data_IF_497890910019
#
_entry.id   IF_497890910019
#
_cell.length_a   1.000
_cell.length_b   1.000
_cell.length_c   1.000
_cell.angle_alpha   90.00
_cell.angle_beta   90.00
_cell.angle_gamma   90.00
#
_symmetry.space_group_name_H-M   'P 1'
#
loop_
_entity.id
_entity.type
_entity.pdbx_description
1 polymer ?
#
# COMPACT_ATOMS: atom_id res chain seq x y z
N UNK A 1 -38.83 40.29 -75.94
CA UNK A 1 -37.79 41.10 -76.57
C UNK A 1 -37.30 41.93 -75.40
N UNK A 2 -37.80 43.01 -74.65
CA UNK A 2 -36.45 43.39 -73.48
C UNK A 2 -36.33 42.37 -72.81
N UNK A 3 -37.03 41.46 -72.08
CA UNK A 3 -36.67 40.02 -70.96
C UNK A 3 -35.95 39.60 -71.44
N UNK A 4 -36.04 39.00 -72.83
CA UNK A 4 -35.21 37.91 -73.51
C UNK A 4 -33.94 38.94 -73.78
N UNK A 5 -33.69 40.22 -73.59
CA UNK A 5 -32.34 40.64 -73.81
C UNK A 5 -31.85 40.81 -72.09
N UNK A 6 -32.50 40.82 -71.44
CA UNK A 6 -32.06 41.24 -70.19
C UNK A 6 -31.34 39.52 -69.27
N UNK A 7 -32.13 38.47 -69.92
CA UNK A 7 -31.82 37.17 -69.42
C UNK A 7 -30.73 36.61 -70.60
N UNK A 8 -30.48 37.28 -71.94
CA UNK A 8 -29.02 37.15 -72.72
C UNK A 8 -27.82 37.97 -72.00
N UNK A 9 -28.24 38.77 -70.80
CA UNK A 9 -27.20 39.96 -70.81
C UNK A 9 -26.27 39.04 -69.45
N UNK A 10 -24.76 39.64 -69.84
CA UNK A 10 -23.82 38.34 -68.79
C UNK A 10 -24.25 39.31 -67.37
N UNK A 11 -24.76 40.37 -67.01
CA UNK A 11 -24.84 40.65 -66.10
C UNK A 11 -25.80 40.13 -65.18
N UNK A 12 -26.71 38.90 -65.47
CA UNK A 12 -28.00 38.26 -65.09
C UNK A 12 -27.30 36.65 -64.51
N UNK A 13 -26.03 36.46 -64.95
CA UNK A 13 -25.59 35.39 -64.95
C UNK A 13 -24.30 35.85 -63.74
N UNK A 14 -23.99 37.01 -64.08
CA UNK A 14 -22.77 37.64 -63.46
C UNK A 14 -23.27 37.86 -61.75
N UNK A 15 -24.62 38.41 -61.75
CA UNK A 15 -25.72 38.29 -60.12
C UNK A 15 -25.94 37.10 -59.81
N UNK A 16 -26.17 35.67 -60.66
CA UNK A 16 -26.64 34.73 -60.30
C UNK A 16 -25.35 33.98 -60.19
N UNK A 17 -23.95 33.91 -60.07
CA UNK A 17 -23.36 33.64 -59.60
C UNK A 17 -22.34 34.37 -58.71
N UNK A 18 -22.52 35.49 -58.20
CA UNK A 18 -22.51 36.40 -57.17
C UNK A 18 -22.94 35.75 -55.77
N UNK A 19 -25.06 35.60 -56.03
CA UNK A 19 -25.74 35.40 -55.15
C UNK A 19 -25.05 33.81 -54.85
N UNK A 20 -25.09 33.26 -55.78
CA UNK A 20 -24.28 31.62 -55.48
C UNK A 20 -23.04 31.96 -54.18
N UNK A 21 -22.19 32.41 -54.41
CA UNK A 21 -21.26 32.68 -54.29
C UNK A 21 -21.50 33.35 -52.38
N UNK A 22 -22.71 34.02 -52.07
CA UNK A 22 -22.63 34.71 -50.71
C UNK A 22 -23.70 33.53 -50.33
N UNK A 23 -24.33 32.77 -50.84
CA UNK A 23 -25.22 31.53 -50.37
C UNK A 23 -24.14 30.60 -49.61
N UNK A 24 -22.85 30.35 -50.31
CA UNK A 24 -22.16 29.18 -49.99
C UNK A 24 -21.33 30.09 -49.05
N UNK A 25 -21.03 31.23 -48.64
CA UNK A 25 -19.88 31.84 -47.90
C UNK A 25 -20.89 31.59 -46.65
N UNK A 26 -22.12 32.04 -46.71
CA UNK A 26 -22.95 32.07 -45.78
C UNK A 26 -23.12 30.28 -44.92
N UNK A 27 -23.21 29.50 -45.75
CA UNK A 27 -23.54 28.00 -45.20
C UNK A 27 -22.30 27.68 -44.85
N UNK A 28 -21.04 28.41 -45.42
CA UNK A 28 -19.59 27.96 -44.77
C UNK A 28 -19.35 28.23 -43.37
N UNK A 29 -19.87 29.66 -43.04
CA UNK A 29 -19.91 30.31 -42.33
C UNK A 29 -20.86 30.05 -40.67
N UNK A 30 -22.42 29.71 -41.24
CA UNK A 30 -22.95 28.94 -40.10
C UNK A 30 -22.62 27.46 -39.70
N UNK A 31 -21.65 26.59 -40.32
CA UNK A 31 -21.66 25.44 -40.13
C UNK A 31 -20.22 25.38 -39.60
N UNK A 32 -19.31 26.34 -39.52
CA UNK A 32 -17.95 26.42 -38.45
C UNK A 32 -18.31 26.99 -37.61
N UNK A 33 -19.53 27.25 -37.32
CA UNK A 33 -20.35 27.55 -35.35
C UNK A 33 -20.59 26.33 -34.64
N UNK A 34 -20.25 24.96 -35.53
CA UNK A 34 -20.67 23.74 -34.78
C UNK A 34 -19.08 23.24 -34.59
N UNK A 35 -18.54 23.23 -33.31
CA UNK A 35 -17.16 22.49 -33.44
C UNK A 35 -16.77 20.72 -32.49
N UNK A 36 -17.80 20.03 -32.57
CA UNK A 36 -18.03 18.79 -31.94
C UNK A 36 -17.99 17.58 -32.92
N UNK A 37 -18.73 17.93 -33.98
CA UNK A 37 -19.39 16.52 -34.74
C UNK A 37 -19.13 16.22 -36.08
N UNK A 38 -18.73 17.62 -36.19
CA UNK A 38 -18.78 17.67 -38.34
C UNK A 38 -17.47 17.69 -38.59
N UNK A 39 -16.66 17.43 -38.18
CA UNK A 39 -15.63 16.66 -39.52
C UNK A 39 -15.87 16.57 -40.62
N UNK A 40 -16.51 15.51 -40.83
CA UNK A 40 -17.00 14.23 -41.94
C UNK A 40 -17.92 15.55 -43.16
N UNK A 41 -19.00 16.03 -42.43
CA UNK A 41 -20.01 16.85 -43.12
C UNK A 41 -19.41 18.37 -44.14
N UNK A 42 -18.20 18.50 -43.15
CA UNK A 42 -17.68 20.05 -43.61
C UNK A 42 -16.88 19.10 -45.25
N UNK A 43 -16.27 18.05 -45.18
CA UNK A 43 -15.64 17.51 -46.48
C UNK A 43 -16.55 17.31 -47.30
N UNK A 44 -17.68 16.89 -46.83
CA UNK A 44 -18.42 16.76 -47.94
C UNK A 44 -19.51 17.61 -48.64
N UNK A 45 -19.48 18.86 -47.94
CA UNK A 45 -20.45 20.11 -48.33
C UNK A 45 -18.62 20.95 -48.83
N UNK A 46 -17.64 21.17 -48.95
CA UNK A 46 -16.61 21.17 -49.36
C UNK A 46 -16.51 20.64 -50.81
N UNK A 47 -16.75 19.45 -50.82
CA UNK A 47 -16.71 19.00 -52.21
C UNK A 47 -17.87 18.88 -53.19
N UNK A 48 -18.50 19.02 -52.44
CA UNK A 48 -19.96 19.39 -53.18
C UNK A 48 -20.12 20.67 -53.95
N UNK A 49 -19.82 21.74 -53.48
CA UNK A 49 -19.55 23.36 -53.36
C UNK A 49 -18.08 23.27 -54.79
N UNK A 50 -17.22 22.26 -54.96
CA UNK A 50 -16.42 22.34 -55.88
C UNK A 50 -16.88 21.96 -57.03
N UNK A 51 -17.90 20.54 -57.18
CA UNK A 51 -18.52 19.87 -58.07
C UNK A 51 -19.54 21.15 -58.58
N UNK A 52 -19.75 21.65 -57.83
CA UNK A 52 -20.77 23.15 -58.20
C UNK A 52 -19.99 24.57 -58.99
N UNK A 53 -19.23 24.52 -58.60
CA UNK A 53 -18.71 25.51 -59.21
C UNK A 53 -17.79 24.98 -60.45
N UNK A 54 -17.39 23.48 -60.77
CA UNK A 54 -16.68 23.09 -62.10
C UNK A 54 -17.87 23.01 -63.17
N UNK A 55 -19.26 22.97 -62.95
CA UNK A 55 -20.36 22.47 -63.47
C UNK A 55 -20.81 23.70 -64.11
N UNK A 56 -20.55 25.39 -63.37
CA UNK A 56 -21.23 26.48 -63.50
C UNK A 56 -20.21 26.93 -64.46
N UNK A 57 -18.82 26.69 -63.95
CA UNK A 57 -17.39 27.16 -65.21
C UNK A 57 -17.74 26.86 -66.67
N UNK A 58 -18.15 25.01 -66.25
CA UNK A 58 -18.51 24.09 -67.75
C UNK A 58 -19.51 24.52 -68.47
N UNK A 59 -20.65 25.37 -67.56
CA UNK A 59 -21.67 26.01 -68.49
C UNK A 59 -21.48 27.09 -69.10
N UNK A 60 -20.76 28.13 -68.22
CA UNK A 60 -20.60 29.69 -68.98
C UNK A 60 -19.48 28.95 -70.14
N UNK A 61 -18.67 28.02 -69.71
CA UNK A 61 -17.74 28.18 -71.84
C UNK A 61 -17.99 27.66 -72.62
N UNK A 62 -19.10 26.64 -72.43
CA UNK A 62 -19.61 25.96 -73.61
C UNK A 62 -20.71 26.91 -74.00
N UNK A 63 -21.62 27.91 -73.24
CA UNK A 63 -22.13 28.77 -74.04
C UNK A 63 -22.18 30.24 -74.15
N UNK A 64 -20.77 30.09 -73.84
CA UNK A 64 -20.27 31.50 -74.48
C UNK A 64 -19.32 31.58 -75.72
N UNK A 65 -19.41 32.62 -76.95
CA UNK A 65 -18.60 32.38 -78.00
C UNK A 65 -17.26 33.06 -77.64
N UNK A 66 -16.73 33.43 -76.59
CA UNK A 66 -15.58 34.25 -75.93
C UNK A 66 -15.06 33.19 -75.02
N UNK A 67 -14.72 32.04 -75.29
CA UNK A 67 -13.68 30.58 -74.69
C UNK A 67 -12.61 31.24 -74.38
N UNK A 68 -11.85 31.85 -75.42
CA UNK A 68 -10.45 31.91 -74.79
C UNK A 68 -9.86 33.15 -73.84
N UNK A 69 -11.05 34.03 -73.79
CA UNK A 69 -10.33 34.93 -72.99
C UNK A 69 -10.67 34.40 -71.18
N UNK A 70 -11.51 33.62 -71.38
CA UNK A 70 -11.74 32.72 -69.85
C UNK A 70 -10.65 32.30 -69.23
N UNK A 71 -10.51 31.26 -70.67
CA UNK A 71 -9.29 30.48 -70.33
C UNK A 71 -7.91 31.07 -69.72
N UNK A 72 -7.63 32.58 -70.25
CA UNK A 72 -6.71 33.34 -70.18
C UNK A 72 -6.31 33.73 -69.19
N UNK A 73 -7.61 33.82 -68.59
CA UNK A 73 -7.99 34.74 -67.18
C UNK A 73 -7.53 33.40 -65.80
N UNK A 74 -8.25 32.51 -66.32
CA UNK A 74 -8.33 31.29 -65.61
C UNK A 74 -6.58 30.79 -65.56
N UNK A 75 -6.24 31.07 -66.45
CA UNK A 75 -4.28 30.41 -66.83
C UNK A 75 -3.61 31.63 -65.89
N UNK A 76 -4.19 32.59 -65.89
CA UNK A 76 -3.18 33.81 -65.18
C UNK A 76 -3.68 33.84 -63.81
N UNK A 77 -4.73 33.48 -63.24
CA UNK A 77 -4.88 33.44 -62.08
C UNK A 77 -4.64 31.86 -61.43
N UNK A 78 -4.10 30.86 -62.02
CA UNK A 78 -3.86 29.68 -61.66
C UNK A 78 -2.29 30.25 -61.65
N UNK A 79 -1.47 30.60 -62.25
CA UNK A 79 0.26 31.01 -62.20
C UNK A 79 -0.10 31.78 -60.58
N UNK A 80 -0.52 32.88 -60.66
CA UNK A 80 -0.62 33.45 -58.91
C UNK A 80 -0.85 32.66 -58.35
N UNK A 81 -1.90 31.68 -58.11
CA UNK A 81 -2.08 30.76 -56.94
C UNK A 81 -0.73 29.73 -56.82
N UNK A 82 -0.38 29.56 -57.82
CA UNK A 82 0.67 28.06 -57.59
C UNK A 82 2.16 29.12 -56.99
N UNK A 83 2.39 30.34 -57.28
CA UNK A 83 2.98 31.02 -56.24
C UNK A 83 2.81 31.65 -54.78
N UNK A 84 1.63 31.95 -55.33
CA UNK A 84 1.34 31.88 -53.25
C UNK A 84 1.49 30.86 -52.68
N UNK A 85 1.17 29.01 -53.17
CA UNK A 85 1.09 28.21 -52.69
C UNK A 85 2.83 27.78 -52.40
N UNK A 86 3.47 27.90 -53.22
CA UNK A 86 4.55 28.07 -53.26
C UNK A 86 5.37 28.48 -52.04
N UNK A 87 4.94 29.99 -51.84
CA UNK A 87 5.41 30.55 -50.61
C UNK A 87 4.99 30.37 -49.29
N UNK A 88 3.56 30.08 -49.29
CA UNK A 88 3.32 29.70 -47.81
C UNK A 88 3.98 28.11 -47.75
N UNK A 89 4.38 27.17 -48.75
CA UNK A 89 4.73 25.84 -48.33
C UNK A 89 6.19 26.61 -47.87
N UNK A 90 7.15 27.31 -48.55
CA UNK A 90 8.57 27.89 -48.21
C UNK A 90 8.16 28.37 -46.60
N UNK A 91 7.29 28.98 -46.17
CA UNK A 91 7.33 29.70 -45.16
C UNK A 91 6.78 28.50 -44.17
N UNK A 92 6.11 27.54 -44.35
CA UNK A 92 6.04 26.20 -43.36
C UNK A 92 6.85 25.54 -43.20
N UNK A 93 7.96 25.21 -44.28
CA UNK A 93 9.27 24.64 -43.96
C UNK A 93 10.12 25.25 -43.22
N UNK A 94 10.13 26.69 -43.18
CA UNK A 94 11.06 27.51 -41.98
C UNK A 94 10.53 27.44 -40.47
N UNK A 95 8.96 27.47 -40.59
CA UNK A 95 8.31 27.66 -38.98
C UNK A 95 8.85 26.51 -38.47
N UNK A 96 8.38 24.81 -39.61
CA UNK A 96 8.65 23.68 -39.36
C UNK A 96 9.68 23.48 -38.83
N UNK A 97 10.66 23.89 -39.16
CA UNK A 97 12.37 23.92 -39.04
C UNK A 97 12.90 24.37 -37.54
N UNK A 98 12.12 25.58 -37.40
CA UNK A 98 12.09 26.42 -35.79
C UNK A 98 11.87 25.66 -34.94
N UNK A 99 10.66 25.24 -35.41
CA UNK A 99 10.12 24.08 -34.07
C UNK A 99 11.05 22.95 -33.44
N UNK A 100 10.91 22.19 -34.67
CA UNK A 100 11.84 21.08 -34.58
C UNK A 100 13.46 21.66 -34.03
N UNK A 101 14.29 22.72 -34.30
CA UNK A 101 15.21 23.09 -33.53
C UNK A 101 14.68 23.08 -31.90
N UNK A 102 14.06 23.60 -31.69
CA UNK A 102 13.11 23.93 -30.20
C UNK A 102 12.76 22.83 -29.36
N UNK A 103 12.42 21.82 -30.42
CA UNK A 103 12.19 20.51 -29.79
C UNK A 103 13.48 19.51 -29.48
N UNK A 104 14.66 19.62 -30.37
CA UNK A 104 16.14 19.34 -30.64
C UNK A 104 16.52 19.78 -28.91
N UNK A 105 16.48 21.23 -28.84
CA UNK A 105 16.75 21.54 -27.45
C UNK A 105 15.96 20.89 -26.15
N UNK A 106 14.99 20.67 -26.39
CA UNK A 106 14.08 19.84 -25.10
C UNK A 106 14.90 18.12 -24.90
N UNK A 107 15.20 17.54 -26.39
CA UNK A 107 15.39 16.31 -26.36
C UNK A 107 16.79 16.26 -25.81
N UNK A 108 17.65 17.16 -26.35
CA UNK A 108 19.03 17.38 -25.53
C UNK A 108 19.29 17.37 -24.03
N UNK A 109 18.01 18.37 -23.70
CA UNK A 109 18.22 18.81 -22.13
C UNK A 109 17.21 17.48 -21.10
N UNK A 110 16.40 16.51 -22.02
CA UNK A 110 15.88 15.40 -21.64
C UNK A 110 17.41 14.06 -21.35
N UNK A 111 18.08 14.28 -22.72
CA UNK A 111 19.43 13.45 -22.61
C UNK A 111 20.55 13.46 -21.85
N UNK A 112 20.37 14.70 -21.41
CA UNK A 112 21.52 15.42 -20.06
C UNK A 112 20.89 15.05 -18.64
N UNK A 113 19.82 15.09 -18.84
CA UNK A 113 19.45 14.85 -17.21
C UNK A 113 19.27 13.10 -17.16
N UNK A 114 19.21 12.30 -18.68
CA UNK A 114 19.07 10.63 -18.45
C UNK A 114 20.60 10.27 -17.95
N UNK A 115 21.58 11.30 -18.86
CA UNK A 115 22.90 10.80 -18.73
C UNK A 115 23.60 10.80 -17.20
N UNK A 116 22.99 11.93 -16.62
CA UNK A 116 23.09 12.39 -15.10
C UNK A 116 22.76 11.17 -14.06
N UNK A 117 20.95 10.63 -14.73
CA UNK A 117 20.49 10.15 -14.09
C UNK A 117 21.22 8.45 -13.65
N UNK A 118 21.65 8.16 -14.94
CA UNK A 118 22.75 7.15 -16.06
C UNK A 118 23.98 6.99 -14.25
N UNK A 119 24.55 8.17 -14.14
CA UNK A 119 25.75 7.92 -13.80
C UNK A 119 25.61 7.97 -12.12
N UNK A 120 24.41 8.58 -11.92
CA UNK A 120 23.91 8.36 -10.20
C UNK A 120 23.48 7.56 -9.56
N UNK A 121 22.75 6.30 -10.88
CA UNK A 121 22.16 5.05 -10.86
C UNK A 121 23.80 4.04 -10.76
N UNK A 122 24.67 4.03 -11.56
CA UNK A 122 26.21 3.54 -11.61
C UNK A 122 26.75 3.59 -9.89
N UNK A 123 26.98 4.97 -9.79
CA UNK A 123 27.43 5.32 -8.27
C UNK A 123 26.63 4.57 -7.05
N UNK A 124 25.41 4.52 -7.50
CA UNK A 124 24.16 3.99 -6.53
C UNK A 124 24.69 2.24 -6.43
N UNK A 125 24.46 1.58 -7.53
CA UNK A 125 24.90 0.50 -7.86
C UNK A 125 26.24 0.48 -6.99
N UNK A 126 27.28 1.14 -7.70
CA UNK A 126 29.32 0.64 -6.47
C UNK A 126 28.84 0.73 -4.83
N UNK A 127 28.21 1.54 -4.54
CA UNK A 127 28.03 1.86 -3.27
C UNK A 127 27.47 0.63 -2.34
N UNK A 128 25.94 0.30 -3.04
CA UNK A 128 25.38 -1.00 -2.80
C UNK A 128 26.06 -2.13 -3.08
N UNK A 129 27.16 -2.48 -3.79
CA UNK A 129 27.89 -3.61 -4.25
C UNK A 129 29.00 -3.56 -2.99
N UNK A 130 30.02 -2.26 -2.60
CA UNK A 130 30.56 -2.35 -1.81
C UNK A 130 30.00 -2.71 -0.08
N UNK A 131 28.71 -2.00 0.08
CA UNK A 131 27.65 -2.40 1.26
C UNK A 131 27.65 -3.97 1.47
N UNK A 132 27.08 -4.91 0.17
CA UNK A 132 26.79 -6.18 -0.14
C UNK A 132 28.25 -7.20 0.57
N UNK A 133 29.11 -6.68 0.18
CA UNK A 133 30.65 -7.08 0.27
C UNK A 133 30.76 -6.89 1.74
N UNK A 134 30.55 -6.03 2.59
CA UNK A 134 30.59 -5.04 3.93
C UNK A 134 29.92 -6.43 4.76
N UNK A 135 28.38 -6.45 4.27
CA UNK A 135 27.73 -7.71 4.75
C UNK A 135 28.15 -8.91 4.79
N UNK A 136 28.76 -9.55 4.15
CA UNK A 136 28.97 -10.68 3.83
C UNK A 136 30.60 -10.86 4.71
N UNK A 137 31.43 -9.96 4.40
CA UNK A 137 32.38 -9.89 5.53
C UNK A 137 31.94 -10.06 7.26
N UNK A 138 31.04 -9.32 7.44
CA UNK A 138 30.23 -9.27 8.68
C UNK A 138 29.51 -10.64 9.16
N UNK A 139 29.17 -11.13 8.04
CA UNK A 139 28.40 -12.64 8.01
C UNK A 139 29.43 -13.64 8.46
N UNK A 140 30.89 -13.56 7.31
CA UNK A 140 31.99 -14.64 7.21
C UNK A 140 32.62 -14.63 8.91
N UNK A 141 32.28 -13.42 9.63
CA UNK A 141 33.03 -12.91 10.90
C UNK A 141 32.08 -13.94 11.92
N UNK A 142 30.57 -13.37 11.51
CA UNK A 142 30.09 -14.37 12.38
C UNK A 142 29.79 -15.56 12.41
N UNK A 143 30.30 -15.98 11.35
CA UNK A 143 30.27 -17.63 11.32
C UNK A 143 31.64 -18.19 12.42
N UNK A 144 32.82 -17.09 12.18
CA UNK A 144 33.70 -17.70 12.96
C UNK A 144 32.94 -17.57 14.40
N UNK A 145 33.00 -16.31 14.16
CA UNK A 145 32.12 -16.02 15.95
C UNK A 145 31.38 -17.45 16.58
N UNK A 146 30.42 -17.83 15.78
CA UNK A 146 29.69 -19.02 15.76
C UNK A 146 30.19 -19.93 16.35
N UNK A 147 31.15 -20.28 14.97
CA UNK A 147 32.15 -21.98 15.21
C UNK A 147 32.77 -22.03 16.49
N UNK A 148 33.07 -20.44 16.26
CA UNK A 148 34.22 -20.62 18.18
C UNK A 148 33.77 -20.49 19.35
N UNK A 149 32.17 -20.23 19.07
CA UNK A 149 31.59 -19.87 20.18
C UNK A 149 30.80 -21.48 20.70
N UNK A 150 30.70 -22.02 19.22
CA UNK A 150 30.20 -23.32 19.54
C UNK A 150 31.18 -24.49 19.98
N UNK A 151 32.60 -24.06 19.65
CA UNK A 151 33.40 -25.02 20.41
C UNK A 151 33.81 -24.82 21.57
N UNK A 152 33.71 -23.40 21.88
CA UNK A 152 34.10 -22.51 23.10
C UNK A 152 32.93 -23.47 24.35
N UNK A 153 31.61 -23.41 23.95
CA UNK A 153 30.36 -23.54 24.55
C UNK A 153 30.41 -25.34 24.53
N UNK A 154 30.99 -26.00 23.45
CA UNK A 154 31.22 -27.53 23.91
C UNK A 154 32.46 -27.47 24.59
N UNK A 155 33.20 -27.01 25.07
CA UNK A 155 34.77 -27.26 25.83
C UNK A 155 34.63 -27.10 27.46
N UNK A 156 33.12 -25.70 27.25
CA UNK A 156 32.83 -25.79 28.45
C UNK A 156 31.82 -26.49 28.98
N UNK A 157 30.62 -27.22 27.53
CA UNK A 157 30.47 -28.84 28.12
C UNK A 157 31.33 -29.81 28.55
N UNK A 158 32.38 -29.84 28.09
CA UNK A 158 33.20 -30.72 28.43
C UNK A 158 34.12 -30.19 29.86
N UNK A 159 34.27 -29.26 30.09
CA UNK A 159 35.07 -28.75 31.46
C UNK A 159 33.97 -28.71 32.02
N UNK A 160 32.26 -28.67 31.95
CA UNK A 160 31.28 -28.88 32.83
C UNK A 160 30.24 -29.98 32.81
N UNK A 161 30.37 -31.27 32.37
CA UNK A 161 30.23 -32.69 32.50
C UNK A 161 30.35 -33.07 33.89
N UNK A 162 29.82 -32.16 34.73
CA UNK A 162 29.91 -31.62 36.30
C UNK A 162 28.83 -30.78 36.72
N UNK A 163 28.02 -29.67 36.30
CA UNK A 163 26.80 -29.56 36.58
C UNK A 163 25.59 -29.91 35.63
N UNK A 164 25.22 -31.15 36.32
CA UNK A 164 23.64 -31.11 35.85
C UNK A 164 22.99 -30.20 36.56
N UNK A 165 21.87 -29.39 35.89
CA UNK A 165 20.85 -28.60 36.84
C UNK A 165 20.65 -29.49 37.87
N UNK A 166 21.26 -29.29 38.97
CA UNK A 166 21.12 -29.85 40.82
C UNK A 166 19.51 -29.83 40.52
N UNK A 167 18.77 -31.28 40.42
CA UNK A 167 17.50 -31.48 40.57
C UNK A 167 17.41 -30.93 42.11
N UNK A 168 18.20 -31.78 42.88
CA UNK A 168 18.31 -30.71 44.14
C UNK A 168 18.38 -29.06 45.10
N UNK A 169 19.15 -28.33 43.82
CA UNK A 169 18.99 -27.10 44.01
C UNK A 169 17.41 -26.78 43.41
N UNK A 170 16.91 -27.36 42.57
CA UNK A 170 15.45 -26.73 42.02
C UNK A 170 14.83 -26.84 42.81
N UNK A 171 14.61 -28.02 43.25
CA UNK A 171 13.94 -28.55 44.38
C UNK A 171 13.87 -28.06 45.86
N UNK A 172 15.68 -27.05 46.24
CA UNK A 172 15.57 -26.44 47.61
C UNK A 172 14.72 -24.90 47.22
N UNK A 173 14.64 -24.88 46.06
CA UNK A 173 14.83 -23.44 45.87
C UNK A 173 12.99 -23.48 45.47
N UNK A 174 12.28 -24.47 44.92
CA UNK A 174 10.65 -24.32 45.47
C UNK A 174 10.56 -25.18 46.67
N UNK A 175 10.80 -25.65 47.73
CA UNK A 175 10.59 -25.89 48.77
C UNK A 175 10.69 -24.87 49.74
N UNK A 176 12.20 -24.23 49.76
CA UNK A 176 12.60 -22.88 50.10
C UNK A 176 10.86 -22.03 49.85
N UNK A 177 10.52 -21.79 48.43
CA UNK A 177 9.42 -20.64 48.18
C UNK A 177 8.22 -21.21 49.20
N UNK A 178 7.76 -22.80 49.32
CA UNK A 178 6.27 -22.96 49.54
C UNK A 178 6.55 -22.87 51.00
N UNK A 179 8.05 -23.05 52.08
CA UNK A 179 8.08 -22.86 53.16
C UNK A 179 7.98 -21.50 53.93
N UNK A 180 8.82 -20.59 53.09
CA UNK A 180 8.15 -19.39 53.36
C UNK A 180 7.38 -18.70 52.93
N UNK A 181 6.46 -19.00 51.82
CA UNK A 181 5.36 -18.75 51.62
C UNK A 181 4.12 -18.65 52.22
N UNK A 182 3.29 -17.68 52.48
CA UNK A 182 2.04 -17.33 53.38
C UNK A 182 1.15 -18.52 53.64
N UNK A 183 0.31 -18.56 54.27
CA UNK A 183 -0.80 -19.14 54.29
C UNK A 183 -1.83 -19.17 53.24
N UNK A 184 -2.11 -18.07 53.43
CA UNK A 184 -2.88 -17.10 52.07
C UNK A 184 -2.19 -17.39 50.44
N UNK A 185 -0.77 -17.34 50.17
CA UNK A 185 -0.12 -17.34 49.16
C UNK A 185 -0.26 -18.99 48.96
N UNK A 186 -0.09 -19.81 49.47
CA UNK A 186 0.32 -21.24 49.37
C UNK A 186 -1.13 -21.54 49.34
N UNK A 187 -2.23 -21.54 49.74
CA UNK A 187 -3.81 -21.34 49.58
C UNK A 187 -4.38 -20.67 47.80
N UNK A 188 -3.77 -19.58 47.52
CA UNK A 188 -3.85 -18.97 46.18
C UNK A 188 -3.07 -20.10 45.25
N UNK A 189 -1.58 -20.36 45.41
CA UNK A 189 -1.02 -21.52 44.92
C UNK A 189 -1.88 -22.66 44.32
N UNK A 190 -2.18 -23.37 45.52
CA UNK A 190 -3.36 -24.49 45.45
C UNK A 190 -4.72 -24.43 44.34
N UNK A 191 -5.01 -23.05 44.82
CA UNK A 191 -6.27 -22.68 43.61
C UNK A 191 -5.74 -22.56 42.33
N UNK A 192 -4.55 -22.20 42.18
CA UNK A 192 -3.88 -22.60 40.50
C UNK A 192 -3.44 -23.57 39.82
N UNK A 193 -3.56 -24.24 41.08
CA UNK A 193 -2.85 -26.04 40.40
C UNK A 193 -4.53 -26.56 40.35
N UNK A 194 -5.97 -26.23 41.23
CA UNK A 194 -6.73 -26.68 40.97
C UNK A 194 -7.57 -25.89 39.50
N UNK A 195 -7.76 -24.83 39.85
CA UNK A 195 -8.31 -24.36 38.52
C UNK A 195 -7.67 -24.91 36.80
N UNK A 196 -6.17 -24.99 36.83
CA UNK A 196 -5.46 -26.15 35.85
C UNK A 196 -6.30 -27.39 35.73
N UNK A 197 -5.46 -27.61 36.99
CA UNK A 197 -6.41 -29.79 36.45
C UNK A 197 -7.91 -29.67 35.93
N UNK A 198 -8.73 -28.91 36.26
CA UNK A 198 -10.17 -28.42 35.97
C UNK A 198 -10.52 -27.76 35.20
N UNK A 199 -9.64 -26.85 34.49
CA UNK A 199 -9.75 -26.20 33.33
C UNK A 199 -10.75 -25.21 33.69
N UNK A 200 -10.89 -24.79 34.84
CA UNK A 200 -12.04 -24.07 35.49
C UNK A 200 -11.68 -22.75 35.72
N UNK A 201 -11.71 -21.52 35.66
CA UNK A 201 -11.06 -19.97 35.92
C UNK A 201 -12.07 -19.37 37.29
N UNK A 202 -11.52 -18.68 37.98
CA UNK A 202 -11.88 -18.73 39.16
C UNK A 202 -11.78 -16.94 39.24
N UNK A 203 -12.71 -16.19 40.67
CA UNK A 203 -12.17 -15.28 41.13
C UNK A 203 -11.36 -15.55 42.60
N UNK A 204 -10.62 -14.72 42.66
CA UNK A 204 -10.03 -15.02 43.77
C UNK A 204 -10.44 -14.85 45.15
N UNK A 205 -11.62 -13.57 44.93
CA UNK A 205 -12.84 -12.75 46.55
C UNK A 205 -13.67 -14.44 46.71
N UNK A 206 -13.55 -15.29 45.66
CA UNK A 206 -14.56 -16.94 46.08
C UNK A 206 -14.02 -17.29 46.81
N UNK A 207 -12.45 -17.78 46.65
CA UNK A 207 -11.79 -18.43 47.66
C UNK A 207 -11.54 -17.22 49.40
N UNK A 208 -10.94 -16.37 48.59
CA UNK A 208 -10.40 -15.57 50.02
C UNK A 208 -10.56 -14.15 49.98
N UNK A 209 -11.83 -14.19 50.99
CA UNK A 209 -12.24 -12.76 50.76
C UNK A 209 -12.11 -11.57 51.37
N UNK A 210 -11.31 -11.80 52.23
CA UNK A 210 -10.60 -10.39 53.04
C UNK A 210 -9.00 -9.99 52.55
N UNK A 211 -8.65 -10.83 51.84
CA UNK A 211 -7.03 -10.56 51.62
C UNK A 211 -6.77 -10.99 49.60
N UNK A 212 -7.69 -10.76 49.33
CA UNK A 212 -7.31 -10.92 47.63
C UNK A 212 -6.33 -10.09 46.75
N UNK A 213 -6.23 -8.79 47.20
CA UNK A 213 -5.21 -8.15 46.63
C UNK A 213 -4.10 -8.38 47.06
N UNK A 214 -3.72 -9.21 48.82
CA UNK A 214 -2.49 -9.30 48.50
C UNK A 214 -1.82 -11.02 47.54
N UNK A 215 -3.47 -12.08 47.80
CA UNK A 215 -3.29 -13.38 47.35
C UNK A 215 -2.81 -13.38 45.70
N UNK A 216 -3.31 -12.09 45.03
CA UNK A 216 -2.90 -11.43 43.47
C UNK A 216 -1.74 -11.03 43.71
N UNK A 217 -1.25 -10.40 44.25
CA UNK A 217 -0.11 -10.00 44.16
C UNK A 217 0.91 -11.14 44.31
N UNK A 218 0.39 -12.25 45.34
CA UNK A 218 1.51 -13.53 45.42
C UNK A 218 1.71 -14.13 44.58
N UNK A 219 0.26 -14.41 43.87
CA UNK A 219 0.00 -15.06 42.24
C UNK A 219 1.03 -14.48 41.21
N UNK A 220 1.04 -13.37 41.10
CA UNK A 220 2.08 -12.69 40.01
C UNK A 220 3.55 -12.80 40.87
N UNK A 221 3.89 -12.67 41.29
CA UNK A 221 5.36 -13.34 41.71
C UNK A 221 5.22 -14.14 41.87
N UNK A 222 4.51 -15.33 41.76
CA UNK A 222 4.34 -16.47 41.98
C UNK A 222 4.68 -16.80 39.86
N UNK A 223 3.73 -16.16 39.42
CA UNK A 223 4.19 -16.52 37.39
C UNK A 223 5.46 -15.89 37.19
N UNK A 224 6.16 -14.37 37.70
CA UNK A 224 7.42 -14.10 37.47
C UNK A 224 8.21 -15.23 37.84
N UNK A 225 8.12 -15.62 38.84
CA UNK A 225 9.07 -16.70 39.35
C UNK A 225 9.11 -17.98 38.28
N UNK A 226 7.95 -18.48 37.95
CA UNK A 226 7.85 -19.54 36.52
C UNK A 226 6.95 -21.13 37.23
N UNK A 227 6.53 -20.63 38.61
CA UNK A 227 6.15 -21.61 38.91
C UNK A 227 4.59 -21.91 38.94
N UNK A 228 4.03 -20.51 38.32
CA UNK A 228 2.52 -21.13 37.56
C UNK A 228 3.12 -20.29 36.56
N UNK A 229 2.14 -20.31 35.31
CA UNK A 229 1.79 -19.27 34.83
C UNK A 229 0.01 -18.93 34.70
N UNK A 230 -0.09 -17.61 34.39
CA UNK A 230 -1.67 -16.97 34.25
C UNK A 230 -1.75 -15.72 33.67
N UNK A 231 -2.91 -15.98 33.78
CA UNK A 231 -3.57 -14.97 32.57
C UNK A 231 -4.81 -14.06 33.18
N UNK A 232 -4.78 -12.60 33.58
CA UNK A 232 -6.02 -12.34 34.48
C UNK A 232 -6.36 -10.91 33.74
N UNK A 233 -7.91 -11.17 33.62
CA UNK A 233 -8.75 -10.14 32.61
C UNK A 233 -9.05 -8.52 33.55
N UNK A 234 -8.98 -7.78 33.32
CA UNK A 234 -9.86 -6.60 34.00
C UNK A 234 -10.86 -6.83 34.84
N UNK A 235 -11.48 -7.75 34.69
CA UNK A 235 -12.56 -8.53 36.00
C UNK A 235 -11.98 -8.93 36.93
N UNK A 236 -10.26 -9.43 37.02
CA UNK A 236 -9.52 -9.88 38.14
C UNK A 236 -9.66 -11.42 37.58
N UNK A 237 -11.07 -11.93 36.92
CA UNK A 237 -10.60 -13.82 36.60
C UNK A 237 -9.43 -13.90 36.29
N UNK A 238 -9.35 -14.95 36.96
CA UNK A 238 -7.78 -15.52 36.64
C UNK A 238 -7.87 -17.00 35.63
N UNK A 239 -7.23 -17.34 34.84
CA UNK A 239 -6.77 -18.57 34.25
C UNK A 239 -5.64 -18.83 34.03
N UNK A 240 -5.16 -20.16 34.64
CA UNK A 240 -4.30 -20.80 35.10
C UNK A 240 -3.64 -21.85 33.61
N UNK A 241 -2.84 -20.92 32.58
CA UNK A 241 -2.40 -21.97 31.45
C UNK A 241 -1.22 -22.85 31.94
N UNK A 242 -0.48 -22.96 32.79
CA UNK A 242 0.55 -24.10 33.40
C UNK A 242 0.61 -23.80 34.84
N UNK A 243 1.01 -25.32 35.16
CA UNK A 243 1.67 -24.97 36.66
C UNK A 243 2.73 -26.38 36.84
N UNK A 244 3.53 -26.02 37.77
CA UNK A 244 4.62 -27.01 37.79
C UNK A 244 3.96 -28.61 38.68
N UNK A 245 4.30 -29.48 38.12
CA UNK A 245 3.15 -30.54 38.96
C UNK A 245 3.63 -31.00 40.15
N UNK A 246 5.13 -30.65 40.94
CA UNK A 246 5.52 -31.06 42.05
C UNK A 246 5.40 -30.53 43.20
N UNK A 247 4.47 -29.21 42.95
CA UNK A 247 3.56 -28.12 43.94
C UNK A 247 2.62 -28.42 44.77
N UNK A 248 1.91 -29.59 44.08
CA UNK A 248 0.67 -29.71 44.41
C UNK A 248 0.65 -30.39 45.73
N UNK A 249 1.24 -31.69 46.26
CA UNK A 249 1.64 -32.71 46.89
C UNK A 249 2.26 -31.27 48.10
N UNK A 250 3.40 -30.65 47.79
CA UNK A 250 4.02 -29.53 48.73
C UNK A 250 3.46 -28.64 49.50
N UNK A 251 1.97 -28.37 48.38
CA UNK A 251 0.93 -27.15 49.05
C UNK A 251 0.23 -27.86 49.86
N UNK A 252 -0.15 -28.80 49.97
CA UNK A 252 -1.15 -30.09 50.50
C UNK A 252 -0.75 -30.02 51.84
N UNK A 253 0.59 -30.28 51.88
CA UNK A 253 1.15 -30.50 52.92
C UNK A 253 1.07 -29.42 53.86
N UNK A 254 1.95 -28.35 53.20
CA UNK A 254 1.80 -27.25 54.11
C UNK A 254 0.76 -26.51 54.80
N UNK A 255 -0.24 -26.26 53.73
CA UNK A 255 -1.37 -25.82 54.38
C UNK A 255 -1.93 -26.59 55.87
N UNK A 256 -1.89 -28.39 55.43
CA UNK A 256 -2.76 -28.70 56.78
C UNK A 256 -1.30 -28.80 57.89
N UNK A 257 -0.24 -28.82 57.54
CA UNK A 257 0.52 -28.40 58.90
C UNK A 257 0.57 -27.32 58.91
N UNK A 258 -0.01 -26.11 58.58
CA UNK A 258 -0.22 -24.91 58.92
C UNK A 258 -1.77 -24.65 59.89
N UNK A 259 -2.60 -25.33 59.37
CA UNK A 259 -3.86 -25.85 60.34
C UNK A 259 -3.56 -26.36 61.30
N UNK A 260 -2.67 -27.57 61.80
CA UNK A 260 -2.44 -28.11 62.54
C UNK A 260 -2.23 -27.29 64.02
N UNK A 261 -0.89 -27.02 63.23
CA UNK A 261 -0.16 -25.74 63.85
C UNK A 261 -0.54 -24.54 64.65
N UNK A 262 -2.00 -23.69 63.90
CA UNK A 262 -2.80 -22.71 64.68
C UNK A 262 -3.44 -22.55 65.74
N UNK A 263 -3.37 -21.50 66.22
CA UNK A 263 -3.85 -21.29 67.85
C UNK A 263 -5.44 -22.15 67.78
N UNK A 264 -5.93 -22.53 68.78
CA UNK A 264 -7.51 -23.10 68.59
C UNK A 264 -8.37 -21.86 68.19
N UNK A 265 -8.28 -20.60 67.86
CA UNK A 265 -8.92 -19.83 67.64
C UNK A 265 -8.91 -19.38 66.36
N UNK A 266 -8.17 -19.89 65.91
CA UNK A 266 -8.18 -19.77 63.93
C UNK A 266 -8.20 -20.32 63.25
N UNK A 267 -7.96 -21.77 64.05
CA UNK A 267 -7.72 -23.27 63.15
C UNK A 267 -9.36 -23.28 62.56
N UNK A 268 -10.36 -23.60 63.50
CA UNK A 268 -11.52 -23.79 62.70
C UNK A 268 -12.25 -22.59 61.55
N UNK A 269 -11.22 -21.56 61.29
CA UNK A 269 -11.44 -20.50 60.27
C UNK A 269 -10.39 -21.14 58.87
N UNK A 270 -9.47 -21.21 59.44
CA UNK A 270 -8.27 -21.61 58.04
C UNK A 270 -8.81 -23.05 57.72
N UNK A 271 -9.13 -24.22 58.32
CA UNK A 271 -10.02 -24.91 57.90
C UNK A 271 -10.94 -24.48 57.14
N UNK A 272 -11.77 -24.01 57.55
CA UNK A 272 -13.41 -23.63 56.72
C UNK A 272 -12.76 -23.12 55.41
N UNK A 273 -11.35 -22.13 55.18
CA UNK A 273 -10.96 -21.50 54.01
C UNK A 273 -10.47 -22.61 52.77
N UNK A 274 -9.80 -23.60 53.70
CA UNK A 274 -9.60 -24.67 52.88
C UNK A 274 -10.11 -25.85 52.11
N UNK A 275 -11.56 -25.99 53.36
CA UNK A 275 -12.41 -26.87 52.77
C UNK A 275 -13.38 -25.67 51.57
N UNK A 276 -13.73 -24.71 51.90
CA UNK A 276 -14.47 -23.89 50.86
C UNK A 276 -13.25 -23.93 48.94
N UNK A 277 -11.74 -23.78 49.58
CA UNK A 277 -11.22 -24.08 47.91
C UNK A 277 -11.29 -25.42 47.45
N UNK A 278 -11.53 -26.40 48.19
CA UNK A 278 -11.65 -28.25 47.46
C UNK A 278 -12.99 -27.64 46.90
N UNK A 279 -14.17 -26.88 47.82
CA UNK A 279 -15.24 -27.01 47.25
C UNK A 279 -15.56 -26.28 46.03
N UNK A 280 -14.66 -25.44 45.86
CA UNK A 280 -14.71 -24.36 44.80
C UNK A 280 -14.35 -25.16 43.39
N UNK A 281 -13.50 -26.26 43.42
CA UNK A 281 -12.96 -26.89 42.59
C UNK A 281 -13.67 -28.33 42.12
N UNK A 282 -14.77 -28.74 43.01
CA UNK A 282 -15.37 -29.56 43.27
C UNK A 282 -14.42 -30.90 43.85
N UNK A 283 -13.48 -30.43 44.88
CA UNK A 283 -12.51 -32.05 45.09
C UNK A 283 -12.73 -32.15 46.24
#
# INVERSE_FOLDING_TARGET
>A
MIIDKLINSGILTLSVVLLAIIAIIFLFLKYRQNDGKCKVHMYYISGLLIFIIIELITYVCVNNNNTDQIVDYISFASTISSLFLSVVAIIYAIVSNNQGEAQYQKIDGASDRISISVDKFSLMSESLSGSIDSILSKLDEIKVISDETRQTVSQNYQSHTGSSIDQNAVLQIIDGYINNGSYYGNLSLLACVYSNENERPFFLSEIIPTDSDYALGYIISSSSLGVINVSIDDKRCITVNTVLPIIKEKLIYAIETFIEKSKPEYKSGNQELYEKLKQTFNI
#
